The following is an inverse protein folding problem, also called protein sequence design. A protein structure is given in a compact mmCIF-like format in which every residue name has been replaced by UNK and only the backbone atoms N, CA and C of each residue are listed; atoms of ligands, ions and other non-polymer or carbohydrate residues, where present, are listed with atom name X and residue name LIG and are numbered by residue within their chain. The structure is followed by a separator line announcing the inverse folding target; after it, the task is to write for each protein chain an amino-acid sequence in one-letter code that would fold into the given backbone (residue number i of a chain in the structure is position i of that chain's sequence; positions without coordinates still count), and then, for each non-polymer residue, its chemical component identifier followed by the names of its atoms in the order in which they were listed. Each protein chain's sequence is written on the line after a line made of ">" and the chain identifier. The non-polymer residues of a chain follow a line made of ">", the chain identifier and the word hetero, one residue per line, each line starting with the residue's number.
data_IF_231127957425
#
_entry.id   IF_231127957425
#
_cell.length_a   1.000
_cell.length_b   1.000
_cell.length_c   1.000
_cell.angle_alpha   90.00
_cell.angle_beta   90.00
_cell.angle_gamma   90.00
#
_symmetry.space_group_name_H-M   'P 1'
#
loop_
_entity.id
_entity.type
_entity.pdbx_description
1 polymer ?
#
# COMPACT_ATOMS: atom_id res chain seq x y z
N UNK A 1 -2.44 -9.86 9.62
CA UNK A 1 -0.73 -9.03 9.52
C UNK A 1 -1.12 -8.19 9.29
N UNK A 2 -1.37 -6.58 9.42
CA UNK A 2 -1.65 -5.69 8.73
C UNK A 2 -0.42 -4.35 9.60
N UNK A 3 0.01 -5.22 10.23
CA UNK A 3 1.58 -4.98 10.46
C UNK A 3 2.57 -4.88 9.68
N UNK A 4 3.06 -5.56 9.39
CA UNK A 4 3.83 -5.92 7.99
C UNK A 4 3.12 -5.45 7.01
N UNK A 5 1.84 -5.37 6.58
CA UNK A 5 1.49 -4.03 5.28
C UNK A 5 1.75 -3.20 5.37
N UNK A 6 1.32 -2.64 6.60
CA UNK A 6 1.96 -1.46 7.35
C UNK A 6 3.30 -0.92 7.42
N UNK A 7 4.27 -1.80 7.36
CA UNK A 7 5.84 -1.54 7.54
C UNK A 7 6.21 -1.79 5.86
N UNK A 8 5.74 -2.71 4.99
CA UNK A 8 6.14 -2.07 3.62
C UNK A 8 5.30 -1.01 3.18
N UNK A 9 4.35 -0.61 3.57
CA UNK A 9 3.41 0.45 2.71
C UNK A 9 4.16 1.54 2.99
N UNK A 10 4.66 1.66 4.73
CA UNK A 10 5.33 3.28 5.27
C UNK A 10 6.87 3.23 5.04
N UNK A 11 7.24 2.04 4.57
CA UNK A 11 9.17 1.91 3.66
C UNK A 11 9.19 2.41 2.47
N UNK A 12 7.88 3.05 1.69
CA UNK A 12 8.09 3.81 0.50
C UNK A 12 8.44 5.09 0.55
N UNK A 13 9.46 5.34 -0.45
CA UNK A 13 9.76 6.87 -0.58
C UNK A 13 8.38 7.65 -0.99
N UNK A 14 8.02 9.16 -0.03
CA UNK A 14 7.13 9.55 -0.80
C UNK A 14 5.92 9.26 0.71
N UNK A 15 5.59 8.28 0.99
CA UNK A 15 4.92 8.04 1.38
C UNK A 15 5.09 8.91 3.29
N UNK A 16 4.57 9.71 3.96
CA UNK A 16 4.47 10.59 4.88
C UNK A 16 3.73 9.40 5.95
N UNK A 17 2.50 8.75 5.84
CA UNK A 17 1.77 8.20 6.56
C UNK A 17 1.22 7.13 6.21
N UNK A 18 0.84 5.45 7.04
CA UNK A 18 -0.25 4.99 6.53
C UNK A 18 -1.50 5.14 7.08
N UNK A 19 -2.41 5.63 6.45
CA UNK A 19 -3.88 6.08 7.32
C UNK A 19 -4.54 4.81 7.95
N UNK A 20 -4.30 4.27 7.02
CA UNK A 20 -5.16 2.79 7.40
C UNK A 20 -5.13 1.23 6.69
N UNK A 21 -5.18 0.48 7.12
CA UNK A 21 -4.91 -1.21 6.31
C UNK A 21 -5.61 -1.59 7.16
N UNK A 22 -6.32 -2.39 6.00
CA UNK A 22 -7.26 -3.19 6.04
C UNK A 22 -6.70 -5.03 5.48
N UNK A 23 -6.88 -5.88 5.66
CA UNK A 23 -6.64 -7.49 5.08
C UNK A 23 -7.55 -8.32 5.28
N UNK A 24 -8.30 -8.80 3.73
CA UNK A 24 -9.33 -9.94 3.79
C UNK A 24 -8.60 -10.97 3.24
N UNK A 25 -9.26 -12.16 3.82
CA UNK A 25 -9.13 -13.22 3.58
C UNK A 25 -9.96 -14.17 2.35
N UNK A 26 -10.04 -14.22 1.00
CA UNK A 26 -10.52 -14.56 -0.33
C UNK A 26 -10.64 -16.43 -0.67
N UNK A 27 -11.05 -17.24 0.06
CA UNK A 27 -10.70 -18.44 -0.54
C UNK A 27 -9.09 -18.83 -0.05
N UNK A 28 -8.65 -19.14 -0.60
CA UNK A 28 -6.94 -19.19 -0.25
C UNK A 28 -5.70 -17.98 -0.70
N UNK A 29 -6.56 -16.47 -0.99
CA UNK A 29 -6.21 -15.47 -1.43
C UNK A 29 -6.06 -14.36 -0.17
N UNK A 30 -4.62 -13.35 0.01
CA UNK A 30 -5.29 -12.21 0.73
C UNK A 30 -5.05 -11.35 0.04
N UNK A 31 -6.03 -10.28 -0.05
CA UNK A 31 -6.44 -8.92 -0.29
C UNK A 31 -5.57 -7.89 0.67
N UNK A 32 -5.29 -6.84 0.33
CA UNK A 32 -4.75 -5.64 0.80
C UNK A 32 -5.21 -4.52 0.71
N UNK A 33 -5.79 -3.57 1.50
CA UNK A 33 -5.96 -2.15 1.09
C UNK A 33 -5.81 -1.41 2.05
N UNK A 34 -5.07 -0.46 1.53
CA UNK A 34 -4.42 0.60 2.13
C UNK A 34 -4.42 1.67 1.59
N UNK A 35 -4.75 2.48 3.02
CA UNK A 35 -4.67 4.21 2.30
C UNK A 35 -3.40 4.97 2.94
N UNK A 36 -2.67 5.77 1.97
CA UNK A 36 -1.41 6.23 2.67
C UNK A 36 -1.62 8.39 2.59
N UNK A 37 -0.96 8.32 2.96
CA UNK A 37 -0.92 9.92 3.02
C UNK A 37 0.38 10.66 2.26
N UNK A 38 1.03 11.22 0.96
CA UNK A 38 1.63 11.91 0.78
C UNK A 38 1.89 13.22 1.02
N UNK A 39 2.90 14.19 0.18
CA UNK A 39 2.83 15.46 0.06
C UNK A 39 1.43 16.18 -0.81
N UNK A 40 1.04 17.04 -0.11
CA UNK A 40 -0.68 17.52 -0.42
C UNK A 40 -0.65 18.39 -2.33
N UNK A 41 1.10 19.20 -2.00
CA UNK A 41 1.58 19.64 -3.00
C UNK A 41 1.93 18.91 -4.35
N UNK A 42 2.01 17.98 -4.60
CA UNK A 42 2.30 17.21 -5.35
C UNK A 42 1.17 16.56 -6.31
N UNK A 43 1.89 17.07 -7.61
CA UNK A 43 0.69 16.27 -8.66
C UNK A 43 -0.50 14.96 -8.54
N UNK A 44 -1.50 15.02 -8.74
CA UNK A 44 -2.01 13.60 -8.77
C UNK A 44 -1.42 12.16 -9.52
N UNK A 45 -0.77 12.87 -10.70
CA UNK A 45 0.30 11.52 -10.99
C UNK A 45 1.63 11.53 -10.57
N UNK A 46 2.29 12.53 -9.80
CA UNK A 46 3.19 11.71 -8.75
C UNK A 46 2.89 11.32 -7.77
N UNK A 47 1.15 11.50 -6.94
CA UNK A 47 0.78 11.15 -6.02
C UNK A 47 0.27 9.29 -6.46
N UNK A 48 0.00 9.07 -7.66
CA UNK A 48 -0.10 7.60 -8.42
C UNK A 48 0.88 6.81 -8.84
N UNK A 49 2.38 7.42 -8.73
CA UNK A 49 3.56 6.88 -8.94
C UNK A 49 3.30 6.71 -7.64
N UNK A 50 3.84 6.92 -6.34
CA UNK A 50 3.75 6.92 -5.22
C UNK A 50 3.09 5.46 -4.67
N UNK A 51 1.93 5.49 -5.25
CA UNK A 51 0.64 4.17 -5.08
C UNK A 51 1.45 3.26 -5.55
N UNK A 52 1.58 3.06 -7.26
CA UNK A 52 1.99 2.10 -7.57
C UNK A 52 3.32 1.61 -7.14
N UNK A 53 4.26 2.32 -6.67
CA UNK A 53 5.61 1.69 -6.21
C UNK A 53 5.08 0.87 -4.59
N UNK A 54 4.21 1.86 -3.84
CA UNK A 54 3.36 0.82 -2.51
C UNK A 54 2.95 -0.46 -3.44
N UNK A 55 1.91 -0.38 -3.95
CA UNK A 55 1.50 -1.67 -5.08
C UNK A 55 2.34 -2.98 -5.14
N UNK A 56 3.64 -2.69 -5.66
CA UNK A 56 4.66 -2.85 -6.12
C UNK A 56 5.02 -3.65 -4.94
N UNK A 57 5.70 -2.98 -3.97
CA UNK A 57 6.88 -3.67 -2.62
C UNK A 57 5.32 -4.30 -1.63
N UNK A 58 4.18 -3.84 -1.96
CA UNK A 58 3.66 -5.45 -1.22
C UNK A 58 3.45 -6.14 -1.96
N UNK A 59 2.85 -6.64 -3.29
CA UNK A 59 2.56 -7.72 -4.19
C UNK A 59 4.50 -8.27 -4.19
N UNK A 60 5.07 -7.68 -3.85
CA UNK A 60 6.77 -8.09 -4.23
C UNK A 60 7.29 -8.75 -2.76
N UNK A 61 7.12 -8.36 -1.52
CA UNK A 61 7.56 -8.26 -0.68
C UNK A 61 6.17 -9.66 -0.02
N UNK A 62 5.52 -9.17 0.03
CA UNK A 62 4.26 -10.08 0.89
C UNK A 62 4.23 -11.08 -0.12
N UNK A 63 4.68 -11.96 -0.12
CA UNK A 63 3.81 -12.93 -1.63
C UNK A 63 2.68 -14.16 -1.15
N UNK A 64 2.05 -13.84 0.48
CA UNK A 64 0.79 -14.12 0.42
C UNK A 64 -0.68 -13.47 0.16
N UNK A 65 -0.17 -11.79 -0.24
CA UNK A 65 -0.81 -11.32 -0.81
C UNK A 65 -1.13 -11.43 -2.66
N UNK A 66 -2.29 -11.69 -3.06
CA UNK A 66 -2.65 -11.80 -3.89
C UNK A 66 -3.13 -10.68 -4.69
N UNK A 67 -3.43 -9.17 -4.05
CA UNK A 67 -3.67 -7.99 -4.47
C UNK A 67 -3.43 -6.71 -3.52
N UNK A 68 -3.32 -5.26 -4.19
CA UNK A 68 -3.25 -4.57 -3.17
C UNK A 68 -3.92 -3.70 -3.41
N UNK A 69 -5.06 -2.84 -2.97
CA UNK A 69 -5.40 -1.38 -3.53
C UNK A 69 -4.71 -0.55 -2.59
N UNK A 70 -4.26 0.51 -3.19
CA UNK A 70 -3.56 1.56 -2.47
C UNK A 70 -4.24 2.91 -2.94
N UNK A 71 -5.20 3.88 -1.81
CA UNK A 71 -5.80 5.11 -1.94
C UNK A 71 -4.72 6.40 -1.63
N UNK A 72 -4.75 7.32 -2.09
CA UNK A 72 -3.70 8.61 -1.73
C UNK A 72 -4.68 9.55 -1.50
#
# INVERSE_FOLDING_TARGET
>A
MPTEVRSVAGATDGVREVAEVRVRWLGHKMLAEVSIVVDGEISVASGHSIAEDVHHRLLHQLKYLSSATVHV
#
